data_IF_019840056699
#
_entry.id   IF_019840056699
#
_cell.length_a   1.000
_cell.length_b   1.000
_cell.length_c   1.000
_cell.angle_alpha   90.00
_cell.angle_beta   90.00
_cell.angle_gamma   90.00
#
_symmetry.space_group_name_H-M   'P 1'
#
loop_
_entity.id
_entity.type
_entity.pdbx_description
1 polymer ?
#
# COMPACT_ATOMS: atom_id res chain seq x y z
N UNK A 1 20.24 -5.09 -25.92
CA UNK A 1 19.43 -4.49 -24.60
C UNK A 1 20.81 -3.56 -24.00
N UNK A 2 20.57 -1.93 -23.97
CA UNK A 2 21.99 -1.52 -23.28
C UNK A 2 22.63 -1.35 -22.03
N UNK A 3 24.03 -1.45 -22.25
CA UNK A 3 24.61 -1.43 -20.68
C UNK A 3 23.76 -0.20 -19.68
N UNK A 4 23.28 0.77 -20.39
CA UNK A 4 22.94 2.06 -19.68
C UNK A 4 21.09 1.44 -18.77
N UNK A 5 20.44 0.22 -19.54
CA UNK A 5 19.73 0.12 -18.63
C UNK A 5 19.58 -0.48 -17.43
N UNK A 6 20.64 -1.19 -17.75
CA UNK A 6 21.56 -2.28 -16.06
C UNK A 6 21.23 -1.56 -15.09
N UNK A 7 21.95 -0.07 -15.31
CA UNK A 7 22.86 0.82 -14.18
C UNK A 7 21.81 1.24 -13.21
N UNK A 8 20.74 2.05 -13.75
CA UNK A 8 19.73 2.38 -12.85
C UNK A 8 18.36 1.90 -12.24
N UNK A 9 17.99 0.38 -12.61
CA UNK A 9 16.96 -0.23 -11.86
C UNK A 9 18.35 -1.33 -10.88
N UNK A 10 19.11 -1.05 -10.24
CA UNK A 10 20.14 -2.33 -10.02
C UNK A 10 20.61 -2.31 -8.80
N UNK A 11 20.31 -1.42 -7.71
CA UNK A 11 21.00 -1.13 -6.64
C UNK A 11 20.34 -1.66 -5.76
N UNK A 12 19.15 -0.83 -5.57
CA UNK A 12 17.78 -1.03 -4.46
C UNK A 12 16.74 -1.71 -4.89
N UNK A 13 16.39 -2.17 -6.23
CA UNK A 13 15.48 -2.85 -6.90
C UNK A 13 15.85 -4.19 -6.50
N UNK A 14 17.23 -4.53 -6.65
CA UNK A 14 17.98 -5.35 -6.06
C UNK A 14 17.64 -6.23 -5.10
N UNK A 15 17.91 -5.55 -4.06
CA UNK A 15 17.58 -5.46 -2.56
C UNK A 15 16.39 -5.84 -2.07
N UNK A 16 14.84 -5.29 -2.64
CA UNK A 16 13.83 -5.48 -2.36
C UNK A 16 13.33 -6.84 -2.92
N UNK A 17 14.12 -7.51 -4.45
CA UNK A 17 14.00 -8.72 -4.56
C UNK A 17 15.16 -9.85 -3.86
N UNK A 18 15.98 -9.45 -3.12
CA UNK A 18 16.79 -9.89 -2.23
C UNK A 18 16.42 -10.67 -1.09
N UNK A 19 15.69 -9.11 -0.41
CA UNK A 19 14.96 -9.18 0.97
C UNK A 19 13.74 -10.19 0.77
N UNK A 20 12.42 -9.79 -0.43
CA UNK A 20 11.89 -11.28 -0.54
C UNK A 20 12.17 -12.43 -0.36
N UNK A 21 13.22 -12.66 -1.44
CA UNK A 21 13.64 -13.62 -2.33
C UNK A 21 13.84 -14.46 -0.55
N UNK A 22 14.66 -14.20 0.19
CA UNK A 22 15.31 -14.67 1.39
C UNK A 22 14.06 -14.74 2.24
N UNK A 23 13.07 -13.85 2.61
CA UNK A 23 11.47 -13.89 3.30
C UNK A 23 11.32 -15.66 2.86
N UNK A 24 10.91 -15.78 1.46
CA UNK A 24 10.38 -16.98 0.94
C UNK A 24 10.93 -18.15 1.44
N UNK A 25 12.36 -17.92 1.58
CA UNK A 25 13.19 -19.06 2.01
C UNK A 25 12.65 -19.47 3.59
N UNK A 26 12.47 -18.39 4.28
CA UNK A 26 12.23 -18.53 5.52
C UNK A 26 10.88 -19.18 5.67
N UNK A 27 9.86 -18.67 4.88
CA UNK A 27 8.89 -19.08 4.90
C UNK A 27 8.84 -20.44 4.58
N UNK A 28 8.82 -20.95 3.58
CA UNK A 28 9.36 -22.90 2.89
C UNK A 28 10.17 -23.47 4.07
N UNK A 29 11.20 -22.80 4.92
CA UNK A 29 12.18 -23.46 5.90
C UNK A 29 11.12 -23.76 6.89
N UNK A 30 10.37 -22.54 7.77
CA UNK A 30 9.25 -22.54 8.65
C UNK A 30 8.17 -23.81 8.34
N UNK A 31 7.34 -23.68 7.47
CA UNK A 31 6.64 -24.65 6.62
C UNK A 31 7.11 -26.07 6.86
N UNK A 32 8.20 -26.50 6.67
CA UNK A 32 8.20 -28.05 6.22
C UNK A 32 9.30 -28.31 7.91
N UNK A 33 10.10 -27.68 8.55
CA UNK A 33 10.20 -27.54 9.97
C UNK A 33 9.13 -27.98 10.79
N UNK A 34 8.09 -27.06 11.04
CA UNK A 34 7.05 -27.48 12.04
C UNK A 34 5.58 -27.74 11.24
N UNK A 35 5.45 -28.20 10.05
CA UNK A 35 4.44 -28.87 8.87
C UNK A 35 2.80 -28.69 9.86
N UNK A 36 2.98 -27.14 10.36
CA UNK A 36 1.33 -27.25 10.82
C UNK A 36 -0.15 -27.34 10.22
N UNK A 37 0.77 -26.23 8.72
CA UNK A 37 -0.80 -26.51 7.91
C UNK A 37 -0.52 -27.58 7.06
N UNK A 38 -1.96 -28.65 7.08
CA UNK A 38 -1.98 -30.09 6.22
C UNK A 38 -2.09 -29.61 4.85
N UNK A 39 -3.13 -28.65 4.84
CA UNK A 39 -3.14 -28.30 3.13
C UNK A 39 -2.18 -27.72 2.34
N UNK A 40 -1.61 -28.44 1.54
CA UNK A 40 -0.44 -28.26 0.40
C UNK A 40 -0.88 -26.91 -0.41
N UNK A 41 -2.87 -26.88 -0.68
CA UNK A 41 -3.32 -25.70 -1.74
C UNK A 41 -3.26 -24.46 -1.07
N UNK A 42 -3.34 -24.46 0.27
CA UNK A 42 -3.36 -23.34 1.50
C UNK A 42 -1.82 -22.61 1.39
N UNK A 43 -0.82 -24.00 1.50
CA UNK A 43 0.34 -23.00 1.38
C UNK A 43 0.92 -22.63 0.31
N UNK A 44 0.85 -23.46 -1.01
CA UNK A 44 1.63 -23.08 -2.23
C UNK A 44 0.67 -21.50 -2.82
N UNK A 45 -0.79 -21.48 -2.51
CA UNK A 45 -1.51 -20.51 -2.38
C UNK A 45 -1.09 -18.76 -1.14
N UNK A 46 -0.46 -19.15 -0.42
CA UNK A 46 -0.39 -18.01 0.20
C UNK A 46 1.28 -17.66 0.29
N UNK A 47 2.15 -18.67 0.07
CA UNK A 47 3.08 -18.01 -1.00
C UNK A 47 2.88 -17.43 -1.96
N UNK A 48 2.00 -17.26 -3.06
CA UNK A 48 1.97 -16.94 -4.18
C UNK A 48 1.27 -15.85 -3.92
N UNK A 49 0.36 -15.68 -3.06
CA UNK A 49 0.01 -14.17 -2.81
C UNK A 49 0.65 -13.36 -2.12
N UNK A 50 1.73 -13.61 -1.24
CA UNK A 50 2.31 -12.20 -0.74
C UNK A 50 3.82 -12.48 -1.63
N UNK A 51 4.11 -12.92 -2.67
CA UNK A 51 4.85 -12.24 -3.45
C UNK A 51 4.26 -11.73 -4.40
N UNK A 52 3.36 -11.51 -4.84
CA UNK A 52 2.62 -10.96 -6.25
C UNK A 52 2.74 -9.22 -6.27
N UNK A 53 3.27 -8.19 -4.85
CA UNK A 53 3.34 -7.27 -5.05
C UNK A 53 4.67 -6.79 -5.34
N UNK A 54 5.64 -7.23 -4.83
CA UNK A 54 7.02 -6.94 -5.59
C UNK A 54 7.43 -7.57 -6.53
N UNK A 55 6.82 -8.31 -7.15
CA UNK A 55 6.83 -9.03 -8.55
C UNK A 55 6.29 -7.94 -9.68
N UNK A 56 4.83 -7.54 -9.43
CA UNK A 56 4.18 -6.55 -10.12
C UNK A 56 4.82 -5.20 -10.08
N UNK A 57 5.27 -4.52 -8.68
CA UNK A 57 5.77 -3.97 -8.66
C UNK A 57 7.10 -3.74 -9.52
N UNK A 58 7.98 -3.95 -9.41
CA UNK A 58 9.41 -4.33 -10.31
C UNK A 58 9.10 -4.33 -11.81
N UNK A 59 7.90 -5.37 -12.18
CA UNK A 59 7.67 -5.90 -13.94
C UNK A 59 6.60 -4.24 -13.99
N UNK A 60 5.72 -3.55 -13.16
CA UNK A 60 5.23 -2.18 -13.36
C UNK A 60 6.17 -1.16 -13.70
N UNK A 61 7.68 -1.47 -12.91
CA UNK A 61 8.66 -0.52 -12.75
C UNK A 61 9.34 -0.33 -14.20
N UNK A 62 10.05 -1.60 -14.63
CA UNK A 62 10.87 -1.87 -15.26
C UNK A 62 9.88 -1.76 -17.33
N UNK A 63 8.43 -2.03 -17.34
CA UNK A 63 7.80 -1.78 -18.23
C UNK A 63 7.36 -0.27 -18.60
N UNK A 64 7.26 0.31 -17.39
CA UNK A 64 7.48 1.72 -17.29
C UNK A 64 8.01 2.95 -17.99
N UNK A 65 9.25 2.13 -18.04
CA UNK A 65 10.53 3.00 -18.25
C UNK A 65 10.28 2.88 -20.07
N UNK A 66 9.62 1.95 -21.18
CA UNK A 66 9.31 2.34 -22.20
C UNK A 66 8.34 2.80 -22.79
N UNK A 67 6.98 3.26 -21.98
CA UNK A 67 5.97 3.66 -22.30
C UNK A 67 5.55 5.14 -22.89
N UNK A 68 5.16 5.60 -23.73
CA UNK A 68 4.80 7.65 -23.33
C UNK A 68 3.75 8.22 -22.24
N UNK A 69 4.55 8.16 -20.83
CA UNK A 69 3.77 8.58 -19.56
C UNK A 69 3.20 9.97 -19.14
N UNK A 70 3.77 10.74 -20.27
CA UNK A 70 2.53 11.65 -20.22
C UNK A 70 1.56 11.65 -20.80
N UNK A 71 1.17 10.59 -22.35
CA UNK A 71 0.07 10.84 -22.82
C UNK A 71 -1.04 9.65 -21.79
N UNK A 72 -0.25 8.84 -21.39
CA UNK A 72 -0.56 7.66 -20.56
C UNK A 72 -1.49 8.03 -19.39
N UNK A 73 -0.47 9.24 -18.68
CA UNK A 73 -0.69 9.72 -17.39
C UNK A 73 -1.85 10.81 -17.46
N UNK A 74 -1.99 11.54 -18.74
CA UNK A 74 -3.34 12.63 -18.86
C UNK A 74 -4.98 11.61 -19.26
N UNK A 75 -4.39 10.70 -20.02
CA UNK A 75 -5.30 10.23 -20.65
C UNK A 75 -6.08 9.05 -18.83
N UNK A 76 -5.46 8.94 -18.26
CA UNK A 76 -5.84 8.27 -17.37
C UNK A 76 -6.54 9.26 -16.15
N UNK A 77 -6.02 10.43 -16.33
CA UNK A 77 -6.32 11.72 -15.14
C UNK A 77 -7.87 12.16 -15.63
N UNK A 78 -7.80 12.69 -17.04
CA UNK A 78 -8.97 12.68 -17.84
C UNK A 78 -10.36 12.10 -17.00
N UNK A 79 -10.07 10.75 -17.13
CA UNK A 79 -11.35 9.87 -17.06
C UNK A 79 -11.45 9.95 -15.22
N UNK A 80 -10.51 9.65 -14.45
CA UNK A 80 -10.24 10.28 -12.86
C UNK A 80 -10.86 11.65 -12.81
N UNK A 81 -10.92 12.60 -13.32
CA UNK A 81 -11.81 13.93 -13.02
C UNK A 81 -13.35 13.41 -13.63
N UNK A 82 -13.42 12.75 -14.15
CA UNK A 82 -14.89 12.81 -14.83
C UNK A 82 -15.80 11.83 -13.88
N UNK A 83 -15.08 10.27 -13.23
CA UNK A 83 -15.11 9.83 -12.15
C UNK A 83 -15.22 10.59 -10.86
N UNK A 84 -14.55 11.29 -10.47
CA UNK A 84 -14.70 12.03 -9.66
C UNK A 84 -15.58 13.15 -9.15
N UNK A 85 -16.14 13.64 -10.16
CA UNK A 85 -16.92 14.64 -10.61
C UNK A 85 -18.46 13.70 -10.66
N UNK A 86 -18.62 12.38 -11.11
CA UNK A 86 -19.79 11.79 -11.20
C UNK A 86 -20.15 11.55 -9.58
N UNK A 87 -18.82 10.62 -9.05
CA UNK A 87 -19.30 10.22 -7.53
C UNK A 87 -19.38 10.92 -6.49
N UNK A 88 -18.54 12.75 -6.91
CA UNK A 88 -19.19 13.52 -6.34
C UNK A 88 -20.54 14.13 -6.10
N UNK A 89 -21.12 14.32 -7.54
CA UNK A 89 -22.92 14.50 -7.63
C UNK A 89 -23.34 13.78 -6.92
N UNK A 90 -23.64 12.39 -6.71
CA UNK A 90 -24.26 11.32 -6.54
C UNK A 90 -23.87 11.26 -4.67
N UNK A 91 -22.82 11.70 -4.24
CA UNK A 91 -22.38 11.79 -2.56
C UNK A 91 -23.60 13.10 -2.41
N UNK A 92 -23.34 14.31 -2.98
CA UNK A 92 -24.47 15.48 -2.56
C UNK A 92 -26.10 14.43 -2.78
N UNK A 93 -26.39 13.98 -3.71
CA UNK A 93 -27.71 13.62 -4.15
C UNK A 93 -27.84 12.58 -2.75
N UNK A 94 -27.28 11.73 -2.44
CA UNK A 94 -27.53 10.73 -1.36
C UNK A 94 -27.33 11.52 -0.15
N UNK A 95 -26.99 12.40 0.21
CA UNK A 95 -26.86 12.96 1.68
C UNK A 95 -28.29 13.68 1.76
N UNK A 96 -29.07 14.17 0.73
CA UNK A 96 -30.52 14.80 0.87
C UNK A 96 -31.65 13.65 0.21
N UNK A 97 -31.56 12.58 -0.30
CA UNK A 97 -32.20 11.69 -0.56
C UNK A 97 -32.28 10.28 -0.69
N UNK A 98 -31.29 10.40 0.22
CA UNK A 98 -30.85 8.61 0.69
C UNK A 98 -31.41 7.85 -0.46
N UNK A 99 -30.64 7.23 -1.24
CA UNK A 99 -30.47 6.24 -2.60
C UNK A 99 -29.45 5.18 -2.76
N UNK A 100 -29.15 4.77 -1.11
CA UNK A 100 -29.24 3.30 -0.80
C UNK A 100 -27.32 3.43 -1.21
N UNK A 101 -26.54 4.34 -1.64
CA UNK A 101 -25.26 4.13 -1.62
C UNK A 101 -24.86 4.54 -0.24
N UNK A 102 -25.30 4.03 1.05
CA UNK A 102 -24.58 3.77 2.49
C UNK A 102 -24.53 2.18 2.68
N UNK A 103 -23.60 2.20 3.79
CA UNK A 103 -23.07 1.18 4.67
C UNK A 103 -23.60 0.61 5.70
N UNK A 104 -22.96 1.90 6.70
CA UNK A 104 -23.48 1.45 7.83
C UNK A 104 -23.48 3.31 8.82
N UNK A 105 -24.13 3.23 9.63
CA UNK A 105 -23.94 4.38 10.10
C UNK A 105 -22.58 4.59 11.12
N UNK A 106 -21.93 5.62 11.32
CA UNK A 106 -20.36 5.79 11.59
C UNK A 106 -20.63 7.72 12.03
N UNK A 107 -20.32 7.47 13.56
CA UNK A 107 -20.44 9.08 14.28
C UNK A 107 -21.78 9.63 14.04
N UNK A 108 -22.86 9.11 14.18
CA UNK A 108 -24.10 9.30 14.05
C UNK A 108 -24.52 9.97 12.10
N UNK A 109 -23.41 9.81 11.28
CA UNK A 109 -23.94 10.03 10.35
C UNK A 109 -23.80 8.65 9.17
N UNK A 110 -24.17 8.50 8.31
CA UNK A 110 -24.04 7.62 7.30
C UNK A 110 -22.56 7.37 6.09
N UNK A 111 -22.25 6.44 6.11
CA UNK A 111 -21.39 6.10 5.70
C UNK A 111 -20.93 5.43 4.04
N UNK A 112 -20.75 6.56 3.31
CA UNK A 112 -20.92 6.91 2.04
C UNK A 112 -20.18 5.54 1.25
N UNK A 113 -20.59 4.97 0.28
CA UNK A 113 -20.00 3.84 -0.69
C UNK A 113 -20.06 4.04 -1.84
N UNK A 114 -21.39 4.86 -2.29
CA UNK A 114 -21.10 4.55 -3.83
C UNK A 114 -21.93 3.34 -4.35
N UNK A 115 -21.79 2.89 -5.42
CA UNK A 115 -22.25 1.81 -5.77
C UNK A 115 -21.31 0.32 -5.91
N UNK A 116 -19.89 1.19 -4.99
CA UNK A 116 -19.07 -0.08 -4.56
C UNK A 116 -19.66 -1.11 -3.52
N UNK A 117 -19.57 -2.66 -3.35
CA UNK A 117 -19.71 -3.54 -2.02
C UNK A 117 -19.36 -2.71 -0.56
N UNK A 118 -18.53 -2.36 -0.61
CA UNK A 118 -18.20 -1.64 0.89
C UNK A 118 -17.52 -0.32 0.38
N UNK A 119 -17.33 0.29 1.60
CA UNK A 119 -16.64 1.81 1.42
C UNK A 119 -15.25 2.07 1.51
N UNK A 120 -14.55 0.93 1.78
CA UNK A 120 -13.26 0.42 1.71
C UNK A 120 -12.90 1.02 0.36
N UNK A 121 -13.60 0.16 -0.77
CA UNK A 121 -13.28 0.30 -2.13
C UNK A 121 -13.09 1.49 -2.37
N UNK A 122 -14.51 2.16 -2.25
CA UNK A 122 -14.40 3.85 -2.58
C UNK A 122 -13.38 4.46 -1.89
N UNK A 123 -12.95 4.31 -0.75
CA UNK A 123 -11.36 5.07 -0.26
C UNK A 123 -10.46 4.83 -1.07
N UNK A 124 -9.94 3.21 -1.90
CA UNK A 124 -8.92 2.72 -2.28
C UNK A 124 -8.89 4.26 -3.74
N UNK A 125 -10.29 3.55 -4.55
CA UNK A 125 -10.54 3.74 -5.85
C UNK A 125 -10.30 5.27 -5.77
N UNK A 126 -10.97 6.40 -4.79
CA UNK A 126 -10.62 7.55 -4.46
C UNK A 126 -9.03 7.75 -4.45
N UNK A 127 -8.03 7.31 -3.46
CA UNK A 127 -6.75 7.61 -3.41
C UNK A 127 -5.69 8.11 -4.59
N UNK A 128 -6.37 6.06 -5.39
CA UNK A 128 -5.45 5.96 -6.87
C UNK A 128 -6.08 7.62 -7.45
N UNK A 129 -7.54 7.73 -8.04
CA UNK A 129 -7.57 9.03 -8.90
C UNK A 129 -6.86 10.07 -8.48
N UNK A 130 -7.67 10.50 -6.72
CA UNK A 130 -6.63 11.69 -6.46
C UNK A 130 -5.40 11.53 -6.91
N UNK A 131 -4.27 10.88 -6.39
CA UNK A 131 -3.23 10.79 -6.97
C UNK A 131 -2.38 10.68 -8.97
N UNK A 132 -3.12 10.29 -9.51
CA UNK A 132 -3.40 10.41 -10.52
C UNK A 132 -3.46 11.67 -11.03
N UNK A 133 -4.59 12.14 -10.64
CA UNK A 133 -4.43 13.74 -10.88
C UNK A 133 -3.41 14.75 -10.56
N UNK A 134 -2.65 15.03 -9.30
CA UNK A 134 -1.51 14.95 -8.52
C UNK A 134 -0.64 15.31 -9.41
N UNK A 135 -0.17 13.95 -9.74
CA UNK A 135 0.92 13.26 -10.94
C UNK A 135 0.70 14.27 -12.11
N UNK A 136 -0.57 13.81 -12.67
CA UNK A 136 -0.85 14.85 -14.04
C UNK A 136 -1.03 16.15 -14.20
N UNK A 137 -1.31 17.39 -12.84
CA UNK A 137 -1.93 18.67 -12.68
C UNK A 137 -0.94 19.12 -13.74
N UNK A 138 -1.97 19.83 -14.68
CA UNK A 138 -1.36 20.85 -15.28
C UNK A 138 -2.09 21.85 -15.66
N UNK A 139 -3.23 21.93 -14.73
CA UNK A 139 -4.05 23.57 -14.60
C UNK A 139 -4.64 23.48 -13.66
N UNK A 140 -5.43 24.83 -13.52
CA UNK A 140 -5.58 25.66 -11.77
C UNK A 140 -6.98 24.75 -11.30
N UNK A 141 -7.76 24.65 -12.39
CA UNK A 141 -9.14 23.69 -12.30
C UNK A 141 -9.06 22.20 -11.82
N UNK A 142 -7.74 21.57 -11.30
CA UNK A 142 -6.96 20.30 -11.21
C UNK A 142 -7.15 20.21 -9.30
N UNK A 143 -7.26 21.58 -8.44
CA UNK A 143 -7.80 21.83 -7.25
C UNK A 143 -9.13 20.94 -7.07
N UNK A 144 -9.94 21.76 -7.76
CA UNK A 144 -11.33 21.05 -7.51
C UNK A 144 -11.57 19.67 -7.05
N UNK A 145 -10.83 19.20 -8.02
CA UNK A 145 -11.38 17.74 -8.45
C UNK A 145 -10.34 16.89 -6.81
N UNK A 146 -9.54 17.44 -6.72
CA UNK A 146 -8.69 16.83 -5.32
C UNK A 146 -9.27 17.51 -4.15
N UNK A 147 -10.02 18.53 -3.85
CA UNK A 147 -11.03 19.17 -3.26
C UNK A 147 -12.45 18.24 -3.09
N UNK A 148 -13.09 17.73 -4.18
CA UNK A 148 -13.91 16.81 -4.07
C UNK A 148 -13.53 15.37 -3.53
N UNK A 149 -12.23 15.26 -4.40
CA UNK A 149 -11.63 13.58 -3.68
C UNK A 149 -11.74 13.83 -2.27
N UNK A 150 -11.29 14.45 -1.62
CA UNK A 150 -11.06 14.69 0.06
C UNK A 150 -12.39 14.65 0.73
N UNK A 151 -13.47 15.66 0.13
CA UNK A 151 -15.08 15.66 0.71
C UNK A 151 -15.53 14.20 0.47
N UNK A 152 -15.24 13.67 -0.57
CA UNK A 152 -15.80 11.96 -0.58
C UNK A 152 -14.91 11.27 0.22
N UNK A 153 -13.59 11.32 0.39
CA UNK A 153 -13.16 10.42 1.30
C UNK A 153 -13.43 10.61 3.05
N UNK A 154 -13.95 11.88 3.24
CA UNK A 154 -14.39 12.00 4.88
C UNK A 154 -15.92 11.48 4.58
N UNK A 155 -16.66 11.95 4.04
CA UNK A 155 -18.07 11.32 3.64
C UNK A 155 -18.06 9.57 3.60
N UNK A 156 -16.58 9.13 3.71
CA UNK A 156 -16.82 7.99 3.77
C UNK A 156 -16.82 7.20 5.21
N UNK A 157 -16.22 8.60 5.93
CA UNK A 157 -16.42 7.75 7.57
C UNK A 157 -15.06 6.71 7.81
N UNK A 158 -14.43 6.12 7.18
CA UNK A 158 -13.38 5.45 7.25
C UNK A 158 -12.39 6.31 8.14
N UNK A 159 -11.55 5.56 9.03
CA UNK A 159 -10.49 6.34 9.77
C UNK A 159 -8.93 6.30 9.21
N UNK A 160 -9.08 5.25 8.08
CA UNK A 160 -7.84 5.10 7.31
C UNK A 160 -8.20 5.93 5.61
N UNK A 161 -9.02 6.81 5.90
CA UNK A 161 -9.75 7.97 5.06
C UNK A 161 -8.81 9.28 5.44
N UNK A 162 -9.35 9.21 6.47
CA UNK A 162 -8.96 10.54 7.71
C UNK A 162 -7.95 10.55 7.76
N UNK A 163 -6.77 9.87 8.15
CA UNK A 163 -5.12 9.51 7.91
C UNK A 163 -4.71 9.92 6.66
N UNK A 164 -5.55 9.39 5.78
CA UNK A 164 -5.04 9.65 4.39
C UNK A 164 -4.66 11.16 3.98
N UNK A 165 -6.34 11.73 4.04
CA UNK A 165 -5.71 13.01 4.14
C UNK A 165 -4.97 13.83 4.95
N UNK A 166 -4.99 13.70 6.53
CA UNK A 166 -3.77 14.61 6.72
C UNK A 166 -2.66 14.21 6.11
N UNK A 167 -2.47 12.90 5.72
CA UNK A 167 -0.52 12.07 4.95
C UNK A 167 -0.89 13.41 3.84
N UNK A 168 -1.94 13.48 3.21
CA UNK A 168 -1.75 14.23 1.57
C UNK A 168 -1.52 15.92 2.49
N UNK A 169 -2.08 16.84 3.21
CA UNK A 169 -1.54 18.11 3.96
C UNK A 169 -0.13 18.18 4.47
N UNK A 170 0.20 16.98 5.14
CA UNK A 170 1.45 16.56 5.82
C UNK A 170 2.67 16.53 4.62
N UNK A 171 2.57 15.88 3.82
CA UNK A 171 3.43 15.16 2.69
C UNK A 171 3.75 16.81 1.87
N UNK A 172 2.55 16.99 1.27
CA UNK A 172 2.23 18.52 0.60
C UNK A 172 3.21 19.91 1.51
N UNK A 173 2.66 19.97 2.76
CA UNK A 173 3.96 20.89 3.25
C UNK A 173 5.13 20.50 3.69
N UNK A 174 5.42 19.29 3.73
CA UNK A 174 7.02 18.73 3.88
C UNK A 174 8.06 19.08 2.24
N UNK A 175 7.19 19.00 1.32
CA UNK A 175 7.55 19.15 0.16
C UNK A 175 8.01 20.23 0.07
N UNK A 176 6.69 21.20 0.22
CA UNK A 176 7.28 22.87 0.14
C UNK A 176 8.07 23.21 1.00
N UNK A 177 8.34 23.24 2.34
CA UNK A 177 9.28 23.52 3.11
C UNK A 177 10.66 22.80 3.33
N UNK A 178 10.57 21.48 3.18
CA UNK A 178 11.96 20.89 3.24
C UNK A 178 12.67 20.37 2.29
N UNK A 179 12.08 20.20 1.36
CA UNK A 179 12.52 19.71 -0.10
C UNK A 179 13.26 18.42 -0.30
N UNK A 180 13.02 17.77 1.08
CA UNK A 180 13.32 16.22 1.06
C UNK A 180 12.22 15.71 2.02
N UNK A 181 11.77 14.69 1.89
CA UNK A 181 11.18 13.64 2.59
C UNK A 181 12.15 12.63 3.42
N UNK A 182 12.05 12.93 4.35
CA UNK A 182 13.09 11.64 5.61
C UNK A 182 12.45 10.47 6.38
N UNK A 183 12.79 9.78 6.37
CA UNK A 183 11.79 8.24 7.38
C UNK A 183 11.58 8.82 8.30
N UNK A 184 12.10 9.37 9.09
CA UNK A 184 11.21 10.35 10.34
C UNK A 184 10.14 11.07 10.40
N UNK A 185 9.59 11.66 9.47
CA UNK A 185 8.44 11.87 9.01
C UNK A 185 7.33 10.99 8.45
N UNK A 186 7.08 9.81 8.36
CA UNK A 186 6.42 8.60 8.11
C UNK A 186 6.25 8.50 9.51
N UNK A 187 7.84 8.15 10.58
CA UNK A 187 7.28 8.16 11.94
C UNK A 187 6.23 9.06 12.58
N UNK A 188 6.91 10.66 12.31
CA UNK A 188 5.32 11.48 12.53
C UNK A 188 4.26 11.35 12.72
N UNK A 189 4.17 10.90 11.12
CA UNK A 189 2.82 11.10 10.78
C UNK A 189 2.22 9.31 10.87
N UNK A 190 3.02 8.16 11.08
CA UNK A 190 2.67 7.03 12.25
C UNK A 190 1.82 7.68 13.56
N UNK A 191 2.73 8.61 14.07
CA UNK A 191 2.33 8.71 15.38
C UNK A 191 0.87 9.15 15.41
N UNK A 192 0.40 10.62 14.53
CA UNK A 192 -0.49 11.15 14.71
C UNK A 192 -1.46 10.80 14.32
N UNK A 193 -1.52 9.19 13.15
CA UNK A 193 -2.53 8.63 13.12
C UNK A 193 -3.25 7.60 14.25
N UNK A 194 -2.57 7.28 14.78
CA UNK A 194 -2.45 6.44 16.00
C UNK A 194 -3.26 7.42 16.86
N UNK A 195 -2.83 9.01 17.44
CA UNK A 195 -3.23 9.63 18.22
C UNK A 195 -4.95 9.74 17.67
N UNK A 196 -5.26 10.04 16.47
CA UNK A 196 -6.02 10.24 15.82
C UNK A 196 -7.59 9.20 15.97
N UNK A 197 -6.81 7.98 15.95
CA UNK A 197 -7.20 6.45 16.07
C UNK A 197 -7.50 5.89 17.84
N UNK A 198 -6.34 6.57 18.48
CA UNK A 198 -6.34 5.96 19.93
C UNK A 198 -7.75 5.61 20.75
N UNK A 199 -8.89 6.29 20.94
CA UNK A 199 -9.90 5.79 21.22
C UNK A 199 -10.90 4.67 20.59
N UNK A 200 -10.36 4.46 19.63
CA UNK A 200 -11.13 3.07 18.62
C UNK A 200 -9.85 2.13 19.13
N UNK A 201 -8.57 2.29 18.68
CA UNK A 201 -7.51 1.11 19.15
C UNK A 201 -7.80 0.67 21.11
N UNK A 202 -7.67 1.57 21.62
CA UNK A 202 -7.74 1.64 23.44
C UNK A 202 -9.50 0.41 23.36
N UNK A 203 -10.53 0.81 22.38
CA UNK A 203 -11.54 0.34 23.30
C UNK A 203 -11.77 -0.95 22.25
N UNK A 204 -11.08 -1.16 21.24
CA UNK A 204 -11.30 -2.62 20.34
C UNK A 204 -10.22 -3.48 20.93
N UNK A 205 -8.93 -2.92 21.65
CA UNK A 205 -8.16 -3.57 22.43
C UNK A 205 -8.96 -4.26 23.45
N UNK A 206 -9.43 -3.43 24.82
CA UNK A 206 -10.34 -3.84 25.94
C UNK A 206 -10.88 -5.20 25.15
N UNK A 207 -11.42 -5.64 24.42
CA UNK A 207 -11.65 -6.38 24.17
C UNK A 207 -10.64 -8.14 23.89
N UNK A 208 -9.60 -7.57 24.47
CA UNK A 208 -8.51 -8.47 24.14
C UNK A 208 -8.67 -10.18 23.30
N UNK A 209 -8.49 -11.11 23.28
CA UNK A 209 -9.14 -12.49 22.42
C UNK A 209 -10.13 -12.48 21.88
N UNK A 210 -11.46 -12.07 22.83
CA UNK A 210 -12.55 -12.23 22.38
C UNK A 210 -13.36 -11.50 20.70
N UNK A 211 -12.43 -10.28 20.56
CA UNK A 211 -12.65 -9.70 18.96
C UNK A 211 -11.11 -10.62 18.18
N UNK A 212 -11.78 -10.64 16.96
CA UNK A 212 -11.06 -11.28 16.06
C UNK A 212 -9.57 -10.26 15.60
N UNK A 213 -9.57 -8.66 15.96
CA UNK A 213 -8.53 -7.79 15.37
C UNK A 213 -7.51 -8.17 16.73
N UNK A 214 -7.58 -8.11 17.83
CA UNK A 214 -6.81 -8.11 18.75
C UNK A 214 -6.49 -9.69 19.16
N UNK A 215 -7.42 -10.52 18.69
CA UNK A 215 -7.17 -11.59 18.94
C UNK A 215 -5.67 -12.36 17.42
N UNK A 216 -5.76 -11.68 16.91
CA UNK A 216 -4.93 -12.27 15.29
C UNK A 216 -3.57 -11.07 16.29
N UNK A 217 -3.91 -10.10 16.52
CA UNK A 217 -2.76 -9.49 17.48
C UNK A 217 -1.98 -9.95 18.14
N UNK A 218 -2.52 -10.47 19.19
CA UNK A 218 -2.24 -11.01 20.65
C UNK A 218 -1.60 -12.99 20.48
N UNK A 219 -2.53 -13.43 19.73
CA UNK A 219 -2.10 -14.59 18.64
C UNK A 219 -1.09 -14.82 18.22
N UNK A 220 -0.60 -13.62 16.89
CA UNK A 220 0.18 -13.82 16.28
C UNK A 220 1.93 -13.36 16.86
N UNK A 221 1.92 -12.87 17.96
CA UNK A 221 3.13 -12.60 18.71
C UNK A 221 3.32 -13.79 19.54
N UNK A 222 1.97 -14.31 19.89
CA UNK A 222 2.73 -16.21 20.66
C UNK A 222 2.96 -16.87 19.92
N UNK A 223 2.82 -16.97 18.75
CA UNK A 223 2.94 -17.68 17.39
C UNK A 223 4.60 -17.62 16.98
N UNK A 224 4.41 -16.32 17.14
CA UNK A 224 6.10 -15.98 16.21
C UNK A 224 7.04 -16.19 17.69
N UNK A 225 6.88 -15.85 18.57
CA UNK A 225 7.41 -16.46 19.84
C UNK A 225 8.14 -18.02 19.57
N UNK A 226 6.49 -18.75 19.93
CA UNK A 226 6.55 -20.22 20.13
C UNK A 226 7.17 -20.65 18.87
N UNK A 227 7.60 -20.31 17.83
CA UNK A 227 8.10 -20.61 16.52
C UNK A 227 9.63 -19.69 16.07
N UNK A 228 10.03 -19.21 17.17
CA UNK A 228 11.27 -18.59 17.19
C UNK A 228 12.60 -19.09 16.42
N UNK A 229 12.93 -18.92 15.27
CA UNK A 229 12.77 -17.19 15.13
C UNK A 229 12.18 -17.29 13.66
N UNK A 230 11.42 -18.28 13.05
CA UNK A 230 11.09 -18.17 11.68
C UNK A 230 9.52 -18.22 11.17
N UNK A 231 8.68 -18.27 12.25
CA UNK A 231 7.36 -18.29 12.51
C UNK A 231 6.62 -19.81 12.27
N UNK A 232 5.60 -19.73 12.02
CA UNK A 232 4.51 -21.10 11.98
C UNK A 232 4.96 -21.24 10.41
N UNK A 233 4.75 -20.65 9.43
CA UNK A 233 5.14 -21.14 7.81
C UNK A 233 3.97 -20.53 7.30
N UNK A 234 3.92 -20.80 5.86
CA UNK A 234 3.40 -20.67 4.74
C UNK A 234 1.33 -21.17 5.39
N UNK A 235 0.44 -20.00 5.05
CA UNK A 235 -1.29 -20.29 4.98
C UNK A 235 -1.48 -21.42 6.53
N UNK A 236 -0.65 -20.83 7.83
CA UNK A 236 -1.16 -20.75 8.49
C UNK A 236 -1.58 -19.65 9.78
N UNK A 237 -1.82 -18.50 9.64
CA UNK A 237 -2.54 -17.34 10.52
C UNK A 237 -2.29 -16.39 9.29
N UNK A 238 -3.19 -16.15 10.05
CA UNK A 238 -4.22 -14.16 9.68
C UNK A 238 -3.64 -13.73 8.10
N UNK A 239 -4.54 -14.87 7.28
CA UNK A 239 -4.87 -14.50 5.89
C UNK A 239 -6.37 -15.44 5.69
N UNK A 240 -6.67 -15.25 4.40
CA UNK A 240 -8.07 -15.42 3.98
C UNK A 240 -7.30 -16.90 3.82
N UNK A 241 -6.38 -17.63 3.37
CA UNK A 241 -6.18 -19.08 2.86
C UNK A 241 -6.36 -19.81 4.19
N UNK A 242 -5.61 -18.90 5.30
CA UNK A 242 -5.58 -19.83 6.50
C UNK A 242 -6.75 -19.81 7.05
N UNK A 243 -7.89 -19.21 6.90
CA UNK A 243 -9.74 -19.38 6.95
C UNK A 243 -9.79 -20.07 6.18
N UNK A 244 -9.71 -20.12 4.75
CA UNK A 244 -10.34 -21.06 3.72
C UNK A 244 -10.36 -22.24 3.92
N UNK A 245 -9.11 -22.84 4.55
CA UNK A 245 -8.52 -24.24 4.31
C UNK A 245 -8.62 -24.20 6.04
N UNK A 246 -8.72 -23.39 6.98
CA UNK A 246 -9.28 -23.80 8.30
C UNK A 246 -7.94 -24.48 8.78
N UNK A 247 -6.31 -23.27 9.47
CA UNK A 247 -4.94 -23.60 9.84
C UNK A 247 -5.29 -24.54 11.55
N UNK A 248 -5.31 -25.39 11.76
CA UNK A 248 -5.03 -25.72 13.00
C UNK A 248 -4.36 -24.72 14.15
N UNK A 249 -3.82 -23.73 14.22
CA UNK A 249 -3.50 -22.45 14.47
C UNK A 249 -4.81 -22.40 15.49
N UNK A 250 -5.92 -22.06 14.73
CA UNK A 250 -6.82 -21.42 15.20
C UNK A 250 -7.43 -21.97 16.68
N UNK A 251 -7.22 -23.32 16.91
CA UNK A 251 -7.64 -24.20 17.45
C UNK A 251 -6.32 -24.55 18.49
N UNK A 252 -5.54 -24.42 18.24
CA UNK A 252 -4.28 -24.60 19.03
C UNK A 252 -4.14 -23.46 20.09
N UNK A 253 -4.70 -22.14 19.79
CA UNK A 253 -4.20 -20.95 20.82
C UNK A 253 -6.07 -20.49 21.62
N UNK A 254 -6.75 -21.51 20.89
CA UNK A 254 -8.29 -21.27 21.68
C UNK A 254 -9.49 -20.16 21.05
N UNK A 255 -8.73 -19.57 19.50
CA UNK A 255 -9.38 -18.53 19.18
C UNK A 255 -10.30 -18.96 17.97
N UNK A 256 -10.84 -20.15 17.80
CA UNK A 256 -11.75 -20.72 16.81
C UNK A 256 -12.71 -20.03 17.22
N UNK A 257 -13.81 -20.34 18.15
CA UNK A 257 -14.87 -19.79 18.74
C UNK A 257 -15.16 -18.22 18.72
N UNK A 258 -14.06 -17.28 18.42
CA UNK A 258 -14.12 -16.10 18.11
C UNK A 258 -14.93 -15.66 16.82
N UNK A 259 -16.07 -14.77 16.80
CA UNK A 259 -16.65 -14.24 16.12
C UNK A 259 -15.74 -13.55 14.91
N UNK A 260 -16.06 -14.42 13.41
CA UNK A 260 -14.99 -14.33 12.06
C UNK A 260 -14.13 -14.65 12.26
N UNK A 261 -13.41 -15.66 13.10
CA UNK A 261 -12.27 -16.69 12.83
C UNK A 261 -12.79 -17.95 13.31
N UNK A 262 -14.07 -18.07 12.89
CA UNK A 262 -14.36 -19.82 13.07
C UNK A 262 -14.42 -20.34 11.65
N UNK A 263 -14.76 -22.01 11.43
CA UNK A 263 -14.44 -22.52 10.31
C UNK A 263 -15.48 -21.93 8.88
N UNK A 264 -16.93 -21.60 9.76
CA UNK A 264 -17.67 -21.30 8.80
C UNK A 264 -18.12 -20.04 8.64
N UNK A 265 -17.43 -19.11 9.81
CA UNK A 265 -17.04 -17.68 9.55
C UNK A 265 -15.91 -17.24 9.38
N UNK A 266 -14.91 -16.89 8.28
CA UNK A 266 -13.50 -16.28 9.18
C UNK A 266 -13.28 -15.15 7.81
N UNK A 267 -14.36 -14.21 7.51
CA UNK A 267 -14.18 -13.43 6.96
C UNK A 267 -13.37 -12.10 7.42
N UNK A 268 -13.14 -12.50 9.02
CA UNK A 268 -12.31 -11.11 9.78
C UNK A 268 -10.69 -11.64 10.10
N UNK A 269 -10.14 -13.09 9.22
CA UNK A 269 -9.32 -13.52 9.58
C UNK A 269 -7.98 -12.79 8.45
N UNK A 270 -8.28 -12.02 7.00
CA UNK A 270 -7.61 -11.17 6.46
C UNK A 270 -8.17 -9.89 7.08
N UNK A 271 -8.16 -9.36 8.43
CA UNK A 271 -8.73 -8.02 8.36
C UNK A 271 -7.44 -7.44 9.30
N UNK A 272 -6.11 -7.76 8.84
CA UNK A 272 -5.29 -7.55 9.80
C UNK A 272 -3.73 -8.02 8.80
N UNK A 273 -2.93 -7.20 8.46
CA UNK A 273 -2.03 -7.65 7.73
C UNK A 273 -0.48 -8.09 8.83
N UNK A 274 -0.09 -7.35 9.77
CA UNK A 274 1.04 -7.25 10.48
C UNK A 274 1.29 -8.69 11.53
N UNK A 275 -0.01 -9.28 11.69
CA UNK A 275 0.08 -10.24 12.24
C UNK A 275 0.47 -11.83 11.43
N UNK A 276 0.01 -11.37 10.58
CA UNK A 276 0.01 -12.61 9.11
C UNK A 276 1.57 -12.53 8.47
N UNK A 277 2.12 -11.47 8.64
CA UNK A 277 3.82 -11.66 8.31
C UNK A 277 4.66 -11.79 9.92
N UNK A 278 4.43 -11.43 11.02
CA UNK A 278 5.41 -11.78 12.15
C UNK A 278 5.08 -13.36 12.65
N UNK A 279 3.66 -13.87 12.43
CA UNK A 279 2.89 -14.94 12.99
C UNK A 279 3.93 -16.44 12.04
N UNK A 280 3.21 -15.94 11.23
CA UNK A 280 4.22 -17.06 9.76
C UNK A 280 5.43 -16.73 9.44
N UNK A 281 6.11 -15.57 9.55
CA UNK A 281 7.39 -15.17 9.26
C UNK A 281 8.41 -15.32 10.64
N UNK A 282 7.55 -15.29 11.50
CA UNK A 282 8.81 -14.87 12.60
C UNK A 282 8.97 -13.44 12.85
N UNK A 283 10.10 -13.59 13.98
CA UNK A 283 10.92 -11.83 13.65
C UNK A 283 11.75 -11.97 12.63
N UNK A 284 12.46 -13.03 12.08
CA UNK A 284 13.29 -12.47 11.45
C UNK A 284 13.11 -12.06 9.69
N UNK A 285 11.64 -12.87 9.02
CA UNK A 285 10.78 -12.80 8.18
C UNK A 285 10.15 -11.39 8.65
N UNK A 286 9.30 -10.96 9.65
CA UNK A 286 9.00 -9.39 9.51
C UNK A 286 10.12 -8.40 9.17
N UNK A 287 11.56 -8.62 10.03
CA UNK A 287 12.42 -7.43 9.87
C UNK A 287 12.65 -7.72 8.27
N UNK A 288 12.89 -8.87 7.92
CA UNK A 288 13.17 -8.79 5.84
C UNK A 288 12.10 -7.98 5.68
N UNK A 289 10.87 -7.94 5.38
CA UNK A 289 9.68 -7.73 4.93
C UNK A 289 9.72 -5.92 4.99
N UNK A 290 10.30 -5.64 6.08
CA UNK A 290 10.41 -4.33 6.61
C UNK A 290 11.50 -3.54 6.09
N UNK A 291 11.88 -4.30 5.69
CA UNK A 291 13.69 -4.12 4.79
C UNK A 291 13.09 -3.58 3.38
N UNK A 292 12.59 -4.44 2.94
CA UNK A 292 11.75 -4.21 1.80
C UNK A 292 10.87 -3.43 1.33
N UNK A 293 9.95 -3.17 2.22
CA UNK A 293 9.59 -1.80 2.40
C UNK A 293 10.21 -0.49 2.62
N UNK A 294 11.34 -0.49 3.30
CA UNK A 294 12.05 0.61 3.46
C UNK A 294 12.71 1.38 2.46
N UNK A 295 12.99 -0.57 1.37
CA UNK A 295 13.95 -0.08 0.40
C UNK A 295 12.86 0.34 -0.58
N UNK A 296 11.66 0.07 -1.04
CA UNK A 296 10.58 0.88 -1.62
C UNK A 296 10.44 2.12 -1.43
N UNK A 297 10.71 2.44 -0.26
CA UNK A 297 10.88 4.00 0.45
C UNK A 297 12.21 4.79 -0.23
N UNK A 298 13.36 4.44 0.14
CA UNK A 298 14.27 4.78 -0.37
C UNK A 298 14.45 4.26 -2.27
N UNK A 299 13.89 3.86 -2.93
CA UNK A 299 13.50 4.10 -4.43
C UNK A 299 12.84 4.87 -5.25
N UNK A 300 11.67 5.59 -4.33
CA UNK A 300 10.79 6.78 -4.33
C UNK A 300 11.79 7.98 -3.82
N UNK A 301 12.15 8.14 -2.76
CA UNK A 301 13.26 9.08 -2.69
C UNK A 301 14.45 9.53 -3.31
N UNK A 302 15.09 8.41 -3.99
CA UNK A 302 16.48 8.83 -4.90
C UNK A 302 15.83 9.06 -6.20
N UNK A 303 14.39 8.79 -6.49
CA UNK A 303 14.11 9.41 -8.10
C UNK A 303 13.16 11.07 -7.47
N UNK A 304 13.48 11.61 -6.58
CA UNK A 304 12.73 12.86 -6.27
C UNK A 304 12.96 13.73 -7.56
N UNK A 305 14.59 13.74 -7.77
CA UNK A 305 15.03 14.50 -8.67
C UNK A 305 14.31 14.54 -10.19
N UNK A 306 13.42 13.64 -10.44
CA UNK A 306 12.62 13.29 -11.81
C UNK A 306 11.08 14.20 -12.23
N UNK A 307 10.68 14.52 -10.95
CA UNK A 307 9.19 15.51 -11.22
C UNK A 307 8.28 15.47 -9.76
N UNK A 308 8.76 16.58 -8.95
CA UNK A 308 8.27 16.15 -7.90
C UNK A 308 6.90 16.12 -7.39
N UNK A 309 5.83 16.10 -8.34
CA UNK A 309 4.38 15.99 -8.89
C UNK A 309 4.37 14.29 -8.41
N UNK A 310 4.79 13.50 -9.45
CA UNK A 310 5.07 12.18 -9.49
C UNK A 310 5.35 11.39 -8.08
N UNK A 311 6.27 12.52 -7.46
CA UNK A 311 7.25 11.94 -6.02
C UNK A 311 5.89 12.11 -4.65
N UNK A 312 5.12 13.34 -4.85
CA UNK A 312 4.06 13.68 -4.41
C UNK A 312 3.02 12.09 -4.35
N UNK A 313 2.37 11.88 -5.74
CA UNK A 313 2.10 11.14 -5.70
C UNK A 313 2.29 9.61 -4.98
N UNK A 314 3.53 9.38 -5.67
CA UNK A 314 3.91 7.81 -5.37
C UNK A 314 4.22 8.05 -3.46
N UNK A 315 4.33 8.91 -2.88
CA UNK A 315 4.76 9.02 -1.38
C UNK A 315 3.13 8.91 -0.80
N UNK A 316 2.25 9.55 -1.57
CA UNK A 316 0.70 9.04 -1.00
C UNK A 316 0.28 8.23 -1.46
N UNK A 317 0.66 7.42 -2.64
CA UNK A 317 0.05 6.00 -2.54
C UNK A 317 1.20 4.82 -1.55
N UNK A 318 2.56 5.60 -1.20
CA UNK A 318 3.14 4.61 -0.37
C UNK A 318 2.52 4.89 1.11
N UNK A 319 2.20 5.80 2.02
CA UNK A 319 1.75 6.27 2.72
C UNK A 319 0.36 5.24 3.22
N UNK A 320 -0.51 5.77 1.65
CA UNK A 320 -2.23 4.62 1.96
C UNK A 320 -1.97 3.25 2.46
N UNK A 321 -0.73 2.79 1.33
CA UNK A 321 -0.37 1.41 1.84
C UNK A 321 -0.08 1.08 3.64
N UNK A 322 0.62 1.77 3.86
CA UNK A 322 1.15 1.19 4.60
C UNK A 322 -0.33 2.04 6.23
N UNK A 323 -0.70 2.92 5.55
CA UNK A 323 -1.84 3.11 6.61
C UNK A 323 -3.08 2.02 6.81
N UNK A 324 -3.37 1.44 5.54
CA UNK A 324 -4.24 0.40 4.91
C UNK A 324 -3.55 -0.96 5.49
N UNK A 325 -2.90 -1.25 5.66
CA UNK A 325 -2.33 -2.71 6.25
C UNK A 325 -2.36 -2.37 7.53
N UNK A 326 -2.61 -1.62 8.42
CA UNK A 326 -3.02 -1.59 10.02
C UNK A 326 -4.73 -2.28 10.30
N UNK A 327 -5.48 -2.04 8.80
CA UNK A 327 -6.69 -2.86 9.21
C UNK A 327 -7.26 -3.51 7.82
N UNK A 328 -6.45 -4.07 6.76
CA UNK A 328 -6.75 -5.29 5.71
C UNK A 328 -5.17 -5.74 5.27
N UNK A 329 -5.53 -7.00 4.29
CA UNK A 329 -4.24 -7.47 3.91
C UNK A 329 -4.16 -6.80 2.61
N UNK A 330 -4.04 -5.15 2.39
CA UNK A 330 -3.42 -4.76 1.87
C UNK A 330 -2.57 -4.57 0.64
N UNK A 331 -1.17 -5.65 1.29
CA UNK A 331 -0.08 -6.05 0.74
C UNK A 331 -0.38 -7.68 -0.03
N UNK A 332 -1.36 -8.39 -0.07
CA UNK A 332 -1.42 -9.69 -0.64
C UNK A 332 -2.91 -9.35 -1.63
N UNK A 333 -4.18 -8.44 -1.64
CA UNK A 333 -4.74 -7.89 -1.99
C UNK A 333 -4.57 -7.65 -3.21
N UNK A 334 -5.76 -7.35 -4.53
CA UNK A 334 -5.54 -6.98 -5.47
C UNK A 334 -5.54 -5.44 -5.48
N UNK A 335 -5.86 -4.96 -4.31
CA UNK A 335 -6.27 -3.35 -4.86
C UNK A 335 -4.91 -2.80 -4.66
N UNK A 336 -4.17 -3.62 -3.26
CA UNK A 336 -3.24 -3.32 -2.70
C UNK A 336 -2.03 -3.06 -4.10
N UNK A 337 -1.90 -4.15 -4.86
CA UNK A 337 -1.16 -4.74 -6.06
C UNK A 337 -0.99 -3.85 -6.91
N UNK A 338 -2.45 -3.58 -7.07
CA UNK A 338 -2.91 -2.26 -8.79
C UNK A 338 -1.87 -0.71 -7.63
N UNK A 339 -2.12 -1.03 -6.70
CA UNK A 339 -1.80 0.70 -6.53
C UNK A 339 0.16 0.09 -6.19
N UNK A 340 0.90 -0.84 -5.91
CA UNK A 340 1.96 -0.82 -6.47
C UNK A 340 2.30 -0.27 -7.67
N UNK A 341 1.79 -1.26 -9.01
CA UNK A 341 1.85 -0.98 -9.85
C UNK A 341 1.84 0.56 -10.40
N UNK A 342 0.79 1.05 -10.29
CA UNK A 342 0.72 2.36 -10.15
C UNK A 342 1.41 3.45 -9.82
N UNK A 343 1.89 3.42 -8.74
CA UNK A 343 3.34 3.54 -7.75
C UNK A 343 4.61 3.43 -8.70
N UNK A 344 4.62 2.24 -9.17
CA UNK A 344 5.58 2.01 -9.92
C UNK A 344 5.97 2.75 -11.42
N UNK A 345 4.84 3.16 -11.79
CA UNK A 345 4.68 3.67 -13.42
C UNK A 345 4.85 5.39 -13.38
N UNK A 346 4.93 5.85 -12.16
CA UNK A 346 5.73 7.35 -11.72
C UNK A 346 7.21 7.38 -11.28
N UNK A 347 7.51 6.23 -10.89
CA UNK A 347 8.71 6.51 -10.82
C UNK A 347 9.60 5.93 -11.96
N UNK A 348 9.39 5.04 -13.03
CA UNK A 348 9.83 4.92 -14.10
C UNK A 348 10.64 5.98 -14.84
N UNK A 349 11.50 5.73 -15.66
CA UNK A 349 12.11 7.14 -16.20
C UNK A 349 11.79 7.05 -17.78
N UNK A 350 11.94 8.30 -17.83
CA UNK A 350 11.21 9.00 -19.83
C UNK A 350 12.69 9.17 -19.94
N UNK A 351 12.43 8.05 -21.15
CA UNK A 351 13.87 7.71 -22.27
C UNK A 351 14.08 8.77 -22.99
N UNK A 352 13.03 9.88 -22.90
CA UNK A 352 13.13 11.20 -24.16
C UNK A 352 13.92 12.12 -23.35
N UNK A 353 13.66 12.29 -21.75
CA UNK A 353 14.13 13.24 -21.02
C UNK A 353 16.14 13.06 -20.60
N UNK A 354 16.45 11.45 -20.42
CA UNK A 354 17.38 11.44 -20.20
C UNK A 354 18.26 11.17 -21.41
N UNK A 355 17.96 11.22 -22.96
CA UNK A 355 18.26 11.56 -23.88
C UNK A 355 18.73 12.91 -24.33
N UNK A 356 17.99 13.54 -24.30
CA UNK A 356 17.81 15.72 -24.15
C UNK A 356 18.92 16.21 -23.56
N UNK A 357 18.73 15.74 -21.35
CA UNK A 357 19.95 15.79 -20.90
C UNK A 357 21.32 15.76 -21.27
N UNK A 358 21.12 14.37 -21.57
CA UNK A 358 22.69 13.80 -22.03
C UNK A 358 23.19 14.81 -23.54
N UNK A 359 22.22 15.02 -24.66
CA UNK A 359 23.07 15.63 -25.51
C UNK A 359 23.27 17.23 -24.75
N UNK A 360 22.44 17.76 -24.02
CA UNK A 360 22.44 19.20 -23.86
C UNK A 360 23.64 19.36 -22.95
N UNK A 361 24.34 18.18 -22.39
CA UNK A 361 25.72 18.12 -21.68
C UNK A 361 26.83 17.82 -22.68
N UNK A 362 26.72 17.44 -23.72
CA UNK A 362 27.37 17.11 -24.56
C UNK A 362 27.70 18.55 -25.41
N UNK A 363 27.13 19.09 -25.47
CA UNK A 363 26.92 20.03 -26.14
C UNK A 363 27.62 21.51 -25.42
N UNK A 364 27.70 21.54 -24.25
CA UNK A 364 27.43 22.25 -22.92
C UNK A 364 29.27 21.92 -22.88
N UNK A 365 30.09 20.67 -22.91
CA UNK A 365 31.26 20.80 -22.67
C UNK A 365 32.01 20.66 -24.21
N UNK A 366 31.39 20.20 -25.42
CA UNK A 366 32.10 21.18 -26.67
C UNK A 366 32.31 22.34 -26.93
N UNK A 367 31.43 23.39 -26.14
CA UNK A 367 31.38 25.03 -26.19
C UNK A 367 32.65 25.23 -25.13
N UNK A 368 32.82 25.02 -24.30
CA UNK A 368 34.09 25.22 -23.21
C UNK A 368 35.56 24.87 -23.99
N UNK A 369 35.38 23.39 -24.87
CA UNK A 369 36.72 23.39 -25.29
C UNK A 369 37.19 24.06 -26.47
N UNK A 370 36.16 25.27 -26.99
CA UNK A 370 36.45 26.39 -28.24
C UNK A 370 36.80 27.60 -27.61
N UNK A 371 36.87 27.93 -26.65
CA UNK A 371 37.42 29.07 -26.30
C UNK A 371 38.70 29.75 -25.44
N UNK A 372 39.57 27.84 -25.48
CA UNK A 372 41.19 28.20 -25.23
C UNK A 372 41.71 27.77 -26.47
N UNK A 373 42.04 28.48 -27.51
CA UNK A 373 42.69 28.79 -28.69
C UNK A 373 42.81 30.50 -29.06
#
# INVERSE_FOLDING_TARGET
MNKFRKKALFSIEKKITWFMFIFMIIGALSTVIFKIQPEKSAIYKDAFNIIKFPVFYICALVLSNGLNKKRLLTSVANRSRIYIMIIFIFSIINIFFEIGMNIDVRYGLRSYKFLFSHSTYLVSSMVIMMCVIIADQHKKSDLIFIIESIIILILTFRNKAFVFVLAYFFEKLMLKYFKKIKLKYIFILGIFGILITYKKIVEVASYGIIAARPALYIVGFKLARDHFPFGAGFGTFASYLSGQYYSPVYDMYSISTVIGLTRDMYDYMADTFWPYIYGQFGFVGFVLFVAAIISIFISIKRRYYLNKKNMLAAFLLFSYILIASTAEAIFTDVTGIFIFMVMATYLGENRIYTKIKNDKNYDNNTIDTRRII
#
